data_IF_288016106341
#
_entry.id   IF_288016106341
#
_cell.length_a   1.000
_cell.length_b   1.000
_cell.length_c   1.000
_cell.angle_alpha   90.00
_cell.angle_beta   90.00
_cell.angle_gamma   90.00
#
_symmetry.space_group_name_H-M   'P 1'
#
loop_
_entity.id
_entity.type
_entity.pdbx_description
1 polymer ?
#
# COMPACT_ATOMS: atom_id res chain seq x y z
N UNK A 1 10.44 -2.75 5.35
CA UNK A 1 9.39 -3.30 5.47
C UNK A 1 8.44 -2.29 4.87
N UNK A 2 7.06 -2.79 4.09
CA UNK A 2 6.27 -1.84 3.46
C UNK A 2 4.94 -2.11 3.25
N UNK A 3 4.25 -1.65 2.11
CA UNK A 3 2.76 -1.98 1.94
C UNK A 3 2.69 -2.26 0.20
N UNK A 4 1.84 -2.99 -0.13
CA UNK A 4 1.60 -2.90 -1.43
C UNK A 4 0.36 -2.99 -1.90
N UNK A 5 -0.05 -2.47 -2.96
CA UNK A 5 -2.05 -2.68 -3.30
C UNK A 5 -1.59 -3.01 -4.72
N UNK A 6 -2.74 -3.97 -4.64
CA UNK A 6 -2.93 -5.27 -5.85
C UNK A 6 -4.08 -4.98 -6.66
N UNK A 7 -4.86 -5.63 -7.67
CA UNK A 7 -5.80 -6.00 -7.59
C UNK A 7 -6.19 -7.13 -7.64
N UNK A 8 -7.32 -7.64 -6.75
CA UNK A 8 -8.10 -8.85 -6.33
C UNK A 8 -8.38 -10.23 -7.80
N UNK A 9 -7.54 -11.38 -7.05
CA UNK A 9 -8.34 -12.52 -7.76
C UNK A 9 -8.91 -13.71 -6.84
N UNK A 10 -8.99 -14.87 -7.42
CA UNK A 10 -8.96 -15.69 -6.59
C UNK A 10 -8.00 -16.11 -5.54
N UNK A 11 -6.67 -15.95 -6.19
CA UNK A 11 -6.18 -16.64 -5.30
C UNK A 11 -5.46 -15.32 -3.56
N UNK A 12 -5.65 -15.83 -2.52
CA UNK A 12 -5.15 -14.52 -1.84
C UNK A 12 -4.10 -14.14 -1.87
N UNK A 13 -3.46 -12.51 -1.80
CA UNK A 13 -2.23 -11.94 -1.95
C UNK A 13 -1.52 -11.92 -3.21
N UNK A 14 -2.16 -12.73 -4.09
CA UNK A 14 -1.61 -12.81 -5.51
C UNK A 14 -1.73 -11.98 -6.73
N UNK A 15 -2.90 -11.38 -6.97
CA UNK A 15 -3.39 -10.26 -8.18
C UNK A 15 -1.97 -9.59 -8.28
N UNK A 16 -2.36 -8.98 -9.78
CA UNK A 16 -1.52 -7.89 -10.14
C UNK A 16 -1.21 -6.67 -9.29
N UNK A 17 0.39 -6.05 -9.52
CA UNK A 17 0.53 -5.38 -8.21
C UNK A 17 -0.07 -4.22 -8.86
N UNK A 18 -0.42 -2.92 -8.42
CA UNK A 18 -0.31 -2.14 -8.82
C UNK A 18 0.05 -0.73 -8.05
N UNK A 19 0.87 -0.45 -6.66
CA UNK A 19 2.16 0.02 -6.44
C UNK A 19 2.48 -1.14 -5.26
N UNK A 20 3.94 -0.83 -4.64
CA UNK A 20 4.37 -1.06 -4.03
C UNK A 20 4.98 -0.07 -3.17
N UNK A 21 5.26 0.07 -2.09
CA UNK A 21 6.30 1.23 -1.19
C UNK A 21 6.73 0.52 -0.28
N UNK A 22 8.24 1.22 0.61
CA UNK A 22 9.26 1.11 1.72
C UNK A 22 8.79 1.99 2.27
N UNK A 23 9.04 1.27 3.78
CA UNK A 23 9.68 2.19 4.71
C UNK A 23 10.90 1.45 5.74
N UNK A 24 11.89 2.22 6.28
CA UNK A 24 12.54 2.11 6.86
C UNK A 24 12.63 1.58 8.02
N UNK A 25 13.19 0.46 8.57
CA UNK A 25 13.20 -0.20 10.51
C UNK A 25 13.92 0.43 11.00
N UNK A 26 13.87 0.78 12.09
CA UNK A 26 14.61 1.84 12.67
C UNK A 26 15.12 0.59 13.82
N UNK A 27 16.41 1.32 14.66
CA UNK A 27 16.58 0.42 15.29
C UNK A 27 15.69 0.13 16.49
N UNK A 28 14.98 1.40 17.06
CA UNK A 28 14.30 1.52 18.03
C UNK A 28 12.91 1.35 18.08
N UNK A 29 12.64 0.66 16.94
CA UNK A 29 11.54 0.33 16.68
C UNK A 29 10.55 -0.98 17.47
N UNK A 30 9.54 -0.40 17.91
CA UNK A 30 8.64 -1.07 18.35
C UNK A 30 7.73 -1.69 17.36
N UNK A 31 6.83 -2.97 17.52
CA UNK A 31 6.25 -3.37 16.39
C UNK A 31 4.84 -2.45 16.40
N UNK A 32 4.41 -1.47 17.55
CA UNK A 32 3.19 -0.41 17.14
C UNK A 32 3.73 0.84 16.22
N UNK A 33 5.03 1.27 16.76
CA UNK A 33 5.77 2.78 15.71
C UNK A 33 6.36 1.61 14.61
N UNK A 34 6.08 0.71 14.07
CA UNK A 34 6.74 0.33 12.75
C UNK A 34 5.09 -0.07 11.66
N UNK A 35 3.93 -0.51 12.53
CA UNK A 35 2.95 -0.58 12.38
C UNK A 35 1.92 0.63 11.98
N UNK A 36 2.55 1.83 12.78
CA UNK A 36 1.83 3.28 12.35
C UNK A 36 3.03 3.67 10.96
N UNK A 37 3.98 3.46 10.82
CA UNK A 37 4.71 4.22 9.88
C UNK A 37 3.81 3.29 8.05
N UNK A 38 4.21 1.94 8.37
CA UNK A 38 3.27 1.12 7.91
C UNK A 38 2.19 1.71 6.91
N UNK A 39 0.65 1.72 8.24
CA UNK A 39 -0.23 2.35 7.71
C UNK A 39 -0.39 3.72 7.58
N UNK A 40 0.62 4.36 7.60
CA UNK A 40 0.79 5.38 6.88
C UNK A 40 0.62 5.51 5.57
N UNK A 41 1.23 5.04 5.13
CA UNK A 41 1.78 4.53 3.80
C UNK A 41 0.71 4.21 2.63
N UNK A 42 -0.51 3.25 3.86
CA UNK A 42 -1.35 2.88 3.50
C UNK A 42 -2.23 4.13 3.05
N UNK A 43 -3.15 4.60 4.55
CA UNK A 43 -3.57 5.76 4.27
C UNK A 43 -2.71 7.04 3.20
N UNK A 44 -1.92 7.08 3.16
CA UNK A 44 -1.41 8.09 1.86
C UNK A 44 -1.67 7.54 0.47
N UNK A 45 -1.46 6.02 -0.10
CA UNK A 45 -1.28 5.79 -0.90
C UNK A 45 -2.50 5.06 -1.28
N UNK A 46 -3.12 4.67 -0.65
CA UNK A 46 -4.44 3.93 -1.11
C UNK A 46 -5.51 4.94 -1.94
N UNK A 47 -5.92 6.30 -1.40
CA UNK A 47 -6.43 6.77 -2.06
C UNK A 47 -6.00 7.76 -3.58
N UNK A 48 -4.73 7.94 -3.70
CA UNK A 48 -4.05 8.38 -4.24
C UNK A 48 -3.93 7.57 -5.63
N UNK A 49 -4.04 5.84 -5.41
CA UNK A 49 -4.03 4.96 -6.04
C UNK A 49 -5.65 5.01 -7.07
N UNK A 50 -6.68 5.00 -6.01
CA UNK A 50 -7.87 4.26 -6.52
C UNK A 50 -8.09 6.07 -7.37
N UNK A 51 -7.70 7.31 -7.16
CA UNK A 51 -7.90 8.48 -7.75
C UNK A 51 -7.52 8.12 -9.14
N UNK A 52 -6.16 7.92 -9.23
CA UNK A 52 -5.35 7.18 -10.82
C UNK A 52 -6.15 6.24 -11.45
N UNK A 53 -6.79 5.49 -11.06
CA UNK A 53 -7.60 4.16 -11.60
C UNK A 53 -8.60 4.65 -12.17
N UNK A 54 -9.58 5.83 -11.04
CA UNK A 54 -10.49 6.62 -11.92
C UNK A 54 -10.34 7.48 -13.11
N UNK A 55 -9.78 8.27 -13.01
CA UNK A 55 -8.89 9.07 -13.61
C UNK A 55 -8.82 9.13 -14.81
N UNK A 56 -7.80 7.99 -14.94
CA UNK A 56 -7.26 7.13 -16.05
C UNK A 56 -8.56 6.11 -16.75
N UNK A 57 -9.97 6.44 -16.16
CA UNK A 57 -11.21 5.31 -16.87
C UNK A 57 -12.17 6.54 -17.37
N UNK A 58 -11.65 7.33 -17.69
CA UNK A 58 -12.84 9.07 -18.02
C UNK A 58 -13.21 8.24 -19.24
N UNK A 59 -14.61 8.24 -19.06
CA UNK A 59 -15.15 7.89 -20.39
C UNK A 59 -15.60 8.92 -21.21
#
# INVERSE_FOLDING_TARGET
TGMTIHYVDEICDHGEIILQKKCEVKPDDTPDTLKARVQGLEKKWYPEVIRKIVDSRKI
#
